data_IF_925669570223
#
_entry.id   IF_925669570223
#
_cell.length_a   1.000
_cell.length_b   1.000
_cell.length_c   1.000
_cell.angle_alpha   90.00
_cell.angle_beta   90.00
_cell.angle_gamma   90.00
#
_symmetry.space_group_name_H-M   'P 1'
#
loop_
_entity.id
_entity.type
_entity.pdbx_description
1 polymer ?
#
# COMPACT_ATOMS: atom_id res chain seq x y z
N UNK A 1 47.34 -61.09 15.60
CA UNK A 1 47.09 -60.32 16.51
C UNK A 1 45.20 -59.28 16.17
N UNK A 2 44.74 -60.07 16.58
CA UNK A 2 42.83 -59.53 16.21
C UNK A 2 42.65 -58.96 17.33
N UNK A 3 42.27 -57.45 16.90
CA UNK A 3 41.85 -56.37 17.52
C UNK A 3 39.84 -56.61 17.02
N UNK A 4 39.27 -56.84 18.01
CA UNK A 4 37.93 -57.10 18.12
C UNK A 4 37.24 -55.56 18.23
N UNK A 5 36.81 -54.79 16.94
CA UNK A 5 36.02 -53.65 17.43
C UNK A 5 34.45 -53.82 17.97
N UNK A 6 34.03 -53.36 18.65
CA UNK A 6 32.76 -53.54 19.27
C UNK A 6 31.90 -52.35 18.78
N UNK A 7 30.87 -52.93 18.04
CA UNK A 7 29.84 -52.28 17.59
C UNK A 7 28.99 -52.32 18.38
N UNK A 8 28.64 -50.96 19.17
CA UNK A 8 27.60 -50.62 20.09
C UNK A 8 26.56 -49.42 18.90
N UNK A 9 25.23 -50.84 19.37
CA UNK A 9 24.19 -50.32 18.22
C UNK A 9 23.37 -49.22 18.80
N UNK A 10 23.20 -47.87 19.13
CA UNK A 10 22.39 -47.18 19.35
C UNK A 10 20.92 -47.13 18.72
N UNK A 11 20.02 -47.63 19.82
CA UNK A 11 19.04 -47.60 19.42
C UNK A 11 18.03 -46.55 19.55
N UNK A 12 18.02 -45.98 18.29
CA UNK A 12 16.85 -44.77 18.59
C UNK A 12 15.89 -45.04 18.34
N UNK A 13 15.04 -44.46 19.52
CA UNK A 13 13.65 -44.00 19.77
C UNK A 13 13.22 -42.81 19.13
N UNK A 14 12.54 -43.55 18.13
CA UNK A 14 11.45 -42.88 17.19
C UNK A 14 10.16 -42.73 18.27
N UNK A 15 9.99 -41.97 19.12
CA UNK A 15 8.44 -41.56 19.71
C UNK A 15 7.62 -40.67 18.34
N UNK A 16 6.14 -41.12 17.93
CA UNK A 16 5.77 -40.34 17.22
C UNK A 16 4.53 -39.45 17.74
N UNK A 17 5.56 -38.26 17.83
CA UNK A 17 4.20 -37.45 17.91
C UNK A 17 2.90 -36.93 16.73
N UNK A 18 1.98 -37.84 17.48
CA UNK A 18 1.14 -37.60 16.92
C UNK A 18 0.20 -35.99 17.50
N UNK A 19 0.41 -35.54 16.24
CA UNK A 19 -0.59 -34.00 16.40
C UNK A 19 -1.69 -34.53 15.94
N UNK A 20 -2.75 -34.67 16.77
CA UNK A 20 -4.04 -34.56 16.53
C UNK A 20 -4.13 -33.04 16.02
N UNK A 21 -4.39 -32.70 14.95
CA UNK A 21 -5.06 -31.86 14.28
C UNK A 21 -6.41 -31.92 14.88
N UNK A 22 -7.19 -31.19 15.85
CA UNK A 22 -8.62 -31.57 15.54
C UNK A 22 -9.22 -30.31 14.48
N UNK A 23 -9.84 -31.05 13.73
CA UNK A 23 -10.56 -30.64 12.38
C UNK A 23 -11.43 -29.93 13.14
N UNK A 24 -11.53 -28.47 13.34
CA UNK A 24 -12.16 -27.82 13.19
C UNK A 24 -12.57 -27.66 12.62
N UNK A 25 -13.74 -27.62 11.30
CA UNK A 25 -13.69 -27.45 10.15
C UNK A 25 -14.20 -25.97 10.55
N UNK A 26 -13.62 -25.56 9.42
CA UNK A 26 -13.75 -23.66 9.63
C UNK A 26 -15.42 -24.02 8.66
N UNK A 27 -16.56 -22.83 9.42
CA UNK A 27 -17.47 -22.96 8.85
C UNK A 27 -17.18 -22.17 7.02
N UNK A 28 -17.88 -23.20 6.25
CA UNK A 28 -17.15 -22.37 4.89
C UNK A 28 -18.01 -21.64 4.10
N UNK A 29 -19.65 -22.15 5.68
CA UNK A 29 -20.62 -20.82 4.45
C UNK A 29 -20.85 -19.80 5.52
N UNK A 30 -20.52 -18.97 5.34
CA UNK A 30 -20.69 -17.00 6.08
C UNK A 30 -22.04 -16.93 6.49
N UNK A 31 -22.82 -17.74 5.81
CA UNK A 31 -24.54 -17.47 6.03
C UNK A 31 -24.63 -18.56 7.61
N UNK A 32 -23.95 -19.11 7.76
CA UNK A 32 -24.32 -20.43 8.80
C UNK A 32 -24.08 -19.69 9.94
N UNK A 33 -23.01 -18.84 9.84
CA UNK A 33 -22.59 -18.05 11.39
C UNK A 33 -23.86 -17.01 11.65
N UNK A 34 -24.72 -16.54 10.78
CA UNK A 34 -25.77 -15.61 10.98
C UNK A 34 -26.89 -16.34 11.16
N UNK A 35 -26.81 -17.62 10.64
CA UNK A 35 -28.66 -18.14 11.02
C UNK A 35 -28.84 -18.36 11.93
N UNK A 36 -30.11 -17.38 12.89
CA UNK A 36 -30.59 -17.81 13.85
C UNK A 36 -30.55 -16.83 15.10
N UNK A 37 -29.01 -15.82 14.27
CA UNK A 37 -29.11 -14.58 14.63
C UNK A 37 -29.84 -13.06 14.67
N UNK A 38 -31.24 -12.95 14.93
CA UNK A 38 -31.93 -11.81 14.28
C UNK A 38 -31.00 -10.40 15.12
N UNK A 39 -30.45 -10.13 13.71
CA UNK A 39 -29.60 -7.86 14.19
C UNK A 39 -30.70 -7.65 15.10
N UNK A 40 -30.95 -7.44 16.02
CA UNK A 40 -31.90 -6.13 16.81
C UNK A 40 -31.26 -5.28 16.18
N UNK A 41 -30.88 -4.25 15.84
CA UNK A 41 -30.01 -2.72 15.65
C UNK A 41 -30.46 -2.08 17.28
N UNK A 42 -29.53 -1.45 17.90
CA UNK A 42 -29.76 -1.40 19.11
C UNK A 42 -30.73 -0.05 18.60
N UNK A 43 -32.07 0.04 19.19
CA UNK A 43 -32.85 1.35 19.38
C UNK A 43 -31.75 2.87 19.28
N UNK A 44 -32.16 3.41 17.83
CA UNK A 44 -31.58 4.86 17.73
C UNK A 44 -32.18 5.35 18.47
N UNK A 45 -31.33 5.65 19.38
CA UNK A 45 -31.43 6.76 21.02
C UNK A 45 -31.72 8.13 20.08
N UNK A 46 -32.29 9.02 19.80
CA UNK A 46 -33.07 9.78 19.72
C UNK A 46 -32.34 10.94 20.20
N UNK A 47 -31.70 10.88 21.42
CA UNK A 47 -30.71 11.87 22.13
C UNK A 47 -29.49 11.95 21.72
N UNK A 48 -28.89 10.80 20.38
CA UNK A 48 -27.82 11.32 20.05
C UNK A 48 -28.06 12.18 19.31
N UNK A 49 -28.12 13.49 19.43
CA UNK A 49 -27.83 14.66 18.37
C UNK A 49 -26.30 14.76 18.22
N UNK A 50 -25.84 13.95 17.17
CA UNK A 50 -24.41 14.15 16.64
C UNK A 50 -24.34 15.47 16.42
N UNK A 51 -23.71 16.27 17.21
CA UNK A 51 -23.64 17.77 17.46
C UNK A 51 -22.31 18.14 16.40
N UNK A 52 -22.53 18.34 15.03
CA UNK A 52 -21.96 18.67 13.66
C UNK A 52 -20.71 19.95 13.94
N UNK A 53 -21.22 20.55 15.03
CA UNK A 53 -20.84 21.38 15.45
C UNK A 53 -18.95 21.18 15.84
N UNK A 54 -19.28 19.94 16.53
CA UNK A 54 -18.12 19.42 17.28
C UNK A 54 -16.82 18.86 16.06
N UNK A 55 -17.42 17.99 15.21
CA UNK A 55 -16.56 17.91 14.24
C UNK A 55 -15.58 19.14 13.78
N UNK A 56 -14.50 19.33 14.06
CA UNK A 56 -13.70 19.77 13.52
C UNK A 56 -14.13 20.35 12.04
N UNK A 57 -14.96 21.17 11.92
CA UNK A 57 -15.38 21.41 10.21
C UNK A 57 -13.63 21.88 9.77
N UNK A 58 -13.34 20.91 8.92
CA UNK A 58 -12.45 20.82 7.96
C UNK A 58 -12.49 22.47 7.04
N UNK A 59 -11.83 23.68 8.06
CA UNK A 59 -11.75 24.45 7.71
C UNK A 59 -12.15 24.90 5.79
N UNK A 60 -12.96 24.94 5.54
CA UNK A 60 -13.21 25.26 4.91
C UNK A 60 -12.20 26.74 4.02
N UNK A 61 -11.07 26.78 4.88
CA UNK A 61 -10.07 27.66 4.07
C UNK A 61 -10.15 27.90 2.55
N UNK A 62 -11.27 29.26 2.49
CA UNK A 62 -10.57 29.83 1.11
C UNK A 62 -9.53 30.41 1.28
N UNK A 63 -8.38 29.58 1.48
CA UNK A 63 -7.42 29.12 0.91
C UNK A 63 -7.33 28.93 -0.75
N UNK A 64 -7.04 30.29 -1.32
CA UNK A 64 -6.65 30.53 -2.90
C UNK A 64 -5.96 28.91 -3.18
N UNK A 65 -6.66 28.54 -3.73
CA UNK A 65 -6.46 26.72 -3.67
C UNK A 65 -4.71 27.18 -4.34
N UNK A 66 -3.94 26.89 -3.38
CA UNK A 66 -2.50 26.93 -4.01
C UNK A 66 -1.97 26.22 -5.18
N UNK A 67 -2.49 26.66 -6.26
CA UNK A 67 -2.21 25.63 -7.76
C UNK A 67 -0.73 25.29 -7.86
N UNK A 68 -0.58 24.02 -7.41
CA UNK A 68 0.68 23.46 -7.83
C UNK A 68 0.94 22.43 -8.95
N UNK A 69 2.08 22.31 -9.09
CA UNK A 69 2.31 22.04 -10.25
C UNK A 69 3.45 20.80 -9.96
N UNK A 70 3.28 19.32 -10.58
CA UNK A 70 4.38 18.22 -10.47
C UNK A 70 4.61 18.01 -12.07
N UNK A 71 5.69 16.93 -11.54
CA UNK A 71 6.17 16.49 -12.55
C UNK A 71 5.62 14.82 -12.62
N UNK A 72 5.18 14.96 -13.86
CA UNK A 72 5.01 13.17 -13.91
C UNK A 72 5.71 12.41 -14.95
N UNK A 73 6.35 11.55 -14.53
CA UNK A 73 7.41 10.56 -15.47
C UNK A 73 6.25 9.74 -16.08
N UNK A 74 5.94 9.00 -15.44
CA UNK A 74 5.16 7.53 -16.27
C UNK A 74 3.75 7.45 -15.18
N UNK A 75 2.85 6.35 -16.24
CA UNK A 75 1.67 5.85 -15.95
C UNK A 75 1.66 4.19 -16.19
N UNK A 76 1.54 3.80 -15.34
CA UNK A 76 2.04 2.27 -15.33
C UNK A 76 0.77 0.94 -14.89
N UNK A 77 0.39 0.46 -15.49
CA UNK A 77 -0.85 -0.45 -14.72
C UNK A 77 -0.26 -1.55 -13.97
N UNK A 78 0.85 -1.88 -14.15
CA UNK A 78 1.22 -3.05 -13.14
C UNK A 78 2.28 -2.25 -12.14
N UNK A 79 1.90 -2.70 -10.82
CA UNK A 79 2.57 -2.41 -9.41
C UNK A 79 3.64 -2.76 -9.44
N UNK A 80 4.13 -3.82 -9.99
CA UNK A 80 5.52 -4.30 -10.00
C UNK A 80 6.72 -3.31 -10.53
N UNK A 81 6.21 -3.22 -11.82
CA UNK A 81 6.71 -2.42 -12.97
C UNK A 81 6.75 -1.20 -12.11
N UNK A 82 5.65 -0.45 -11.51
CA UNK A 82 5.47 0.91 -11.53
C UNK A 82 6.97 0.99 -10.18
N UNK A 83 7.35 0.15 -9.32
CA UNK A 83 7.31 0.14 -8.25
C UNK A 83 9.14 0.45 -8.72
N UNK A 84 9.70 -0.84 -9.81
CA UNK A 84 10.76 -1.21 -10.34
C UNK A 84 10.88 0.44 -11.07
N UNK A 85 10.31 0.63 -11.71
CA UNK A 85 10.27 2.38 -12.34
C UNK A 85 10.39 3.60 -11.22
N UNK A 86 9.86 3.35 -10.51
CA UNK A 86 10.32 4.54 -9.16
C UNK A 86 11.70 4.69 -8.78
N UNK A 87 12.16 3.14 -8.47
CA UNK A 87 13.30 3.33 -7.68
C UNK A 87 14.69 3.91 -8.81
N UNK A 88 14.39 3.28 -10.09
CA UNK A 88 14.91 3.62 -10.82
C UNK A 88 14.99 5.66 -11.24
N UNK A 89 13.98 5.79 -10.95
CA UNK A 89 13.62 6.80 -11.15
C UNK A 89 14.26 8.23 -10.72
N UNK A 90 14.03 7.66 -8.97
CA UNK A 90 14.82 8.10 -7.64
C UNK A 90 16.13 8.27 -7.82
N UNK A 91 17.05 6.72 -8.42
CA UNK A 91 18.23 6.72 -8.44
C UNK A 91 18.48 7.64 -9.44
N UNK A 92 18.29 8.24 -10.58
CA UNK A 92 18.48 8.93 -11.70
C UNK A 92 18.11 10.15 -11.11
N UNK A 93 17.34 11.17 -10.86
CA UNK A 93 17.15 11.83 -10.81
C UNK A 93 17.63 12.69 -9.24
N UNK A 94 17.49 11.84 -8.12
CA UNK A 94 17.27 12.27 -6.74
C UNK A 94 16.53 12.89 -6.52
N UNK A 95 15.00 12.54 -7.26
CA UNK A 95 13.87 13.07 -6.34
C UNK A 95 13.02 11.66 -5.55
N UNK A 96 12.45 11.90 -4.23
CA UNK A 96 11.46 11.74 -4.21
C UNK A 96 10.03 11.47 -4.97
N UNK A 97 9.98 10.19 -5.35
CA UNK A 97 9.28 9.70 -6.51
C UNK A 97 7.93 8.90 -5.90
N UNK A 98 7.13 9.75 -5.60
CA UNK A 98 5.62 9.56 -5.29
C UNK A 98 5.11 8.70 -6.46
N UNK A 99 4.10 7.15 -5.76
CA UNK A 99 3.40 6.56 -6.43
C UNK A 99 1.62 6.78 -6.14
N UNK A 100 1.31 7.14 -6.89
CA UNK A 100 -0.12 7.42 -7.17
C UNK A 100 -1.22 6.51 -7.69
N UNK A 101 -1.87 5.79 -7.27
CA UNK A 101 -2.64 4.91 -7.47
C UNK A 101 -4.02 5.77 -8.16
N UNK A 102 -3.82 5.91 -9.63
CA UNK A 102 -5.59 6.85 -10.39
C UNK A 102 -5.99 5.72 -10.96
N UNK A 103 -6.87 5.06 -10.81
CA UNK A 103 -7.29 3.75 -11.63
C UNK A 103 -7.27 3.91 -13.27
N UNK A 104 -6.92 2.84 -13.94
CA UNK A 104 -5.93 1.82 -13.85
C UNK A 104 -4.91 1.83 -13.78
N UNK A 105 -4.01 3.19 -13.46
CA UNK A 105 -2.67 3.33 -13.67
C UNK A 105 -1.91 3.93 -12.34
N UNK A 106 -0.68 3.44 -11.92
CA UNK A 106 0.10 3.92 -11.06
C UNK A 106 1.39 4.98 -11.79
N UNK A 107 0.88 6.47 -11.33
CA UNK A 107 1.60 7.25 -11.15
C UNK A 107 2.28 7.74 -10.55
N UNK A 108 3.48 8.11 -11.38
CA UNK A 108 5.11 8.19 -10.64
C UNK A 108 5.19 9.69 -10.87
N UNK A 109 5.02 10.61 -9.87
CA UNK A 109 4.87 12.04 -9.78
C UNK A 109 5.97 12.57 -8.84
N UNK A 110 6.98 13.43 -8.99
CA UNK A 110 7.77 14.32 -8.06
C UNK A 110 7.64 15.67 -7.91
N UNK A 111 8.51 16.65 -7.45
CA UNK A 111 8.08 17.64 -7.23
C UNK A 111 7.04 18.41 -6.79
N UNK A 112 7.33 19.48 -6.23
CA UNK A 112 6.48 20.83 -6.33
C UNK A 112 6.61 22.17 -6.76
N UNK A 113 5.72 22.64 -7.30
CA UNK A 113 5.95 24.04 -7.67
C UNK A 113 5.20 24.83 -7.66
N UNK A 114 5.16 26.10 -7.49
CA UNK A 114 3.97 26.79 -7.54
C UNK A 114 4.25 28.03 -8.97
N UNK A 115 4.58 27.90 -9.15
CA UNK A 115 4.59 28.04 -10.82
C UNK A 115 4.84 26.96 -11.73
N UNK A 116 3.72 27.17 -12.74
CA UNK A 116 3.94 26.02 -14.26
C UNK A 116 5.21 26.41 -15.32
N UNK A 117 5.98 27.19 -15.32
CA UNK A 117 7.13 27.65 -15.74
C UNK A 117 8.56 27.01 -15.23
N UNK A 118 8.50 27.16 -13.83
CA UNK A 118 9.40 26.91 -13.04
C UNK A 118 9.65 24.79 -12.99
N UNK A 119 8.34 24.02 -13.09
CA UNK A 119 7.68 22.88 -13.37
C UNK A 119 8.50 22.81 -14.92
N UNK A 120 8.25 23.68 -15.98
CA UNK A 120 8.10 23.25 -17.57
C UNK A 120 10.04 23.29 -17.29
N UNK A 121 10.65 24.30 -16.71
CA UNK A 121 12.23 24.39 -16.84
C UNK A 121 13.10 23.07 -16.42
N UNK A 122 12.38 22.74 -15.40
CA UNK A 122 12.89 21.44 -14.63
C UNK A 122 12.14 20.26 -16.03
N UNK A 123 11.20 20.06 -15.98
CA UNK A 123 11.03 19.11 -17.23
C UNK A 123 12.08 19.54 -18.59
N UNK A 124 12.16 20.92 -18.66
CA UNK A 124 13.40 20.42 -20.05
C UNK A 124 14.72 19.99 -19.73
N UNK A 125 14.80 20.28 -18.09
CA UNK A 125 16.44 20.14 -17.88
C UNK A 125 16.62 18.71 -17.66
N UNK A 126 15.46 17.67 -17.24
CA UNK A 126 15.96 16.20 -17.13
C UNK A 126 15.84 15.60 -18.40
N UNK A 127 14.62 16.44 -19.73
CA UNK A 127 15.07 15.56 -20.70
C UNK A 127 16.52 15.72 -21.66
N UNK A 128 17.58 16.45 -20.87
CA UNK A 128 18.73 16.53 -21.60
C UNK A 128 19.67 15.30 -20.92
N UNK A 129 18.42 14.55 -19.78
CA UNK A 129 19.59 13.39 -19.18
C UNK A 129 19.18 11.99 -19.77
N UNK A 130 18.01 12.36 -20.98
CA UNK A 130 16.55 10.98 -21.25
C UNK A 130 15.88 11.01 -20.41
N UNK A 131 15.31 11.57 -19.43
CA UNK A 131 14.11 11.66 -18.43
C UNK A 131 13.31 12.43 -19.12
N UNK A 132 12.55 11.66 -19.55
CA UNK A 132 11.25 12.32 -19.71
C UNK A 132 9.96 12.85 -18.83
N UNK A 133 9.22 14.00 -18.65
CA UNK A 133 8.47 14.36 -17.62
C UNK A 133 7.78 15.26 -18.35
N UNK A 134 6.16 15.02 -17.47
CA UNK A 134 5.04 16.12 -17.75
C UNK A 134 4.72 17.16 -16.72
N UNK A 135 4.78 18.19 -17.01
CA UNK A 135 4.07 18.91 -15.89
C UNK A 135 2.29 18.88 -15.89
N UNK A 136 2.15 18.37 -14.56
CA UNK A 136 0.51 18.19 -13.84
C UNK A 136 0.01 18.80 -13.17
N UNK A 137 -1.19 19.62 -13.83
CA UNK A 137 -1.67 20.68 -12.23
C UNK A 137 -2.28 19.83 -11.20
N UNK A 138 -1.81 19.94 -9.90
CA UNK A 138 -2.24 19.17 -8.51
C UNK A 138 -3.25 20.00 -7.74
N UNK A 139 -4.08 19.23 -7.26
CA UNK A 139 -4.74 20.31 -6.50
C UNK A 139 -4.93 20.22 -5.21
#
# INVERSE_FOLDING_TARGET
MRKIAKLTAIAAFFMPLALAFADGEAPTDIDSLFRGKEYQLPPLDSSYRVNYSEFPQAKNSDKEQDVAYALQFDAIANFDAAQTRRAKLQSQTGYDIQMIFDAPFYKLRAGYFKKKADAEDKARELSLYNISAFVVKIR
#
